data_IF_060615378702
#
_entry.id   IF_060615378702
#
_cell.length_a   1.000
_cell.length_b   1.000
_cell.length_c   1.000
_cell.angle_alpha   90.00
_cell.angle_beta   90.00
_cell.angle_gamma   90.00
#
_symmetry.space_group_name_H-M   'P 1'
#
loop_
_entity.id
_entity.type
_entity.pdbx_description
1 polymer ?
#
# COMPACT_ATOMS: atom_id res chain seq x y z
N UNK A 1 0.05 51.25 -5.43
CA UNK A 1 1.00 50.79 -4.82
C UNK A 1 1.13 49.16 -4.97
N UNK A 2 2.29 48.37 -5.62
CA UNK A 2 2.41 47.15 -5.12
C UNK A 2 3.04 46.74 -3.64
N UNK A 3 2.37 46.06 -2.74
CA UNK A 3 2.70 45.33 -1.81
C UNK A 3 4.25 44.53 -1.89
N UNK A 4 5.15 45.17 -1.99
CA UNK A 4 6.06 44.25 -1.43
C UNK A 4 6.50 43.34 -0.05
N UNK A 5 5.72 41.97 -0.05
CA UNK A 5 6.36 41.44 1.29
C UNK A 5 7.80 41.54 1.62
N UNK A 6 7.89 41.92 3.26
CA UNK A 6 9.24 42.31 3.81
C UNK A 6 9.86 40.69 3.96
N UNK A 7 8.83 39.67 3.84
CA UNK A 7 9.39 38.30 3.71
C UNK A 7 9.87 37.55 2.76
N UNK A 8 11.18 37.02 2.78
CA UNK A 8 11.50 36.09 1.66
C UNK A 8 9.93 35.00 1.07
N UNK A 9 10.01 34.83 -0.42
CA UNK A 9 9.14 33.90 -0.60
C UNK A 9 9.25 32.75 -0.25
N UNK A 10 8.23 32.10 0.44
CA UNK A 10 8.03 30.75 1.04
C UNK A 10 7.99 29.81 0.36
N UNK A 11 9.06 29.05 0.87
CA UNK A 11 9.45 27.56 -0.09
C UNK A 11 8.55 26.69 -0.34
N UNK A 12 7.51 26.71 0.75
CA UNK A 12 6.45 26.02 0.84
C UNK A 12 5.48 25.86 0.21
N UNK A 13 5.24 24.83 -0.43
CA UNK A 13 3.96 24.50 -1.26
C UNK A 13 2.67 23.58 -0.69
N UNK A 14 1.73 24.17 -0.76
CA UNK A 14 0.28 23.64 -0.71
C UNK A 14 0.81 21.88 -0.47
N UNK A 15 0.37 21.16 0.45
CA UNK A 15 0.54 19.66 -0.12
C UNK A 15 1.56 18.72 -0.12
N UNK A 16 2.61 19.63 -0.02
CA UNK A 16 3.91 18.68 0.46
C UNK A 16 4.59 18.66 1.42
N UNK A 17 5.09 17.52 1.44
CA UNK A 17 5.47 17.62 2.75
C UNK A 17 7.21 16.45 2.23
N UNK A 18 8.05 16.17 3.48
CA UNK A 18 9.46 15.68 3.52
C UNK A 18 9.38 14.88 4.65
N UNK A 19 9.86 13.44 4.53
CA UNK A 19 10.38 12.95 5.62
C UNK A 19 11.88 12.28 5.56
N UNK A 20 12.57 12.56 6.58
CA UNK A 20 14.24 12.05 6.12
C UNK A 20 14.52 10.92 7.25
N UNK A 21 14.71 9.70 7.07
CA UNK A 21 15.12 9.24 8.39
C UNK A 21 16.43 8.38 7.49
N UNK A 22 17.39 9.19 8.66
CA UNK A 22 18.86 8.73 8.54
C UNK A 22 19.28 7.77 9.45
N UNK A 23 20.21 7.26 9.89
CA UNK A 23 21.26 6.47 10.77
C UNK A 23 22.21 7.63 11.51
N UNK A 24 22.14 7.48 12.79
CA UNK A 24 23.10 8.33 13.83
C UNK A 24 24.22 7.30 14.27
N UNK A 25 25.50 7.65 14.63
CA UNK A 25 26.25 7.14 14.99
C UNK A 25 25.85 6.71 16.42
N UNK A 26 26.43 5.87 17.10
CA UNK A 26 26.81 4.21 16.30
C UNK A 26 25.81 3.60 15.26
N UNK A 27 24.47 3.77 15.41
CA UNK A 27 23.30 2.97 14.29
C UNK A 27 22.13 3.17 14.83
N UNK A 28 21.61 4.78 15.11
CA UNK A 28 20.68 4.89 15.82
C UNK A 28 19.91 5.48 14.84
N UNK A 29 18.75 5.07 14.07
CA UNK A 29 17.88 5.22 13.10
C UNK A 29 17.15 6.91 13.89
N UNK A 30 16.73 7.93 13.08
CA UNK A 30 16.39 9.05 13.99
C UNK A 30 15.52 10.20 12.70
N UNK A 31 14.23 10.31 12.86
CA UNK A 31 13.40 10.97 11.79
C UNK A 31 14.09 12.45 11.88
N UNK A 32 15.33 12.96 11.26
CA UNK A 32 15.61 14.05 10.95
C UNK A 32 14.78 15.10 10.13
N UNK A 33 13.74 15.02 9.29
CA UNK A 33 12.98 15.45 8.99
C UNK A 33 11.82 15.28 9.33
N UNK A 34 10.56 15.44 9.54
CA UNK A 34 8.99 15.32 9.02
C UNK A 34 8.37 16.70 9.15
N UNK A 35 8.17 17.14 7.49
CA UNK A 35 7.89 18.67 6.88
C UNK A 35 6.49 18.06 6.36
N UNK A 36 5.42 19.23 6.09
CA UNK A 36 4.40 19.61 5.98
C UNK A 36 3.42 20.21 5.42
N UNK A 37 3.24 20.60 4.30
CA UNK A 37 1.97 21.64 4.41
C UNK A 37 0.61 21.21 4.30
N UNK A 38 -0.29 22.23 4.63
CA UNK A 38 -1.63 21.43 4.30
C UNK A 38 -2.14 21.70 2.91
N UNK A 39 -2.62 20.54 2.39
CA UNK A 39 -3.45 20.12 3.22
C UNK A 39 -3.39 18.39 3.85
N UNK A 40 -1.99 18.42 3.51
CA UNK A 40 -1.04 16.80 3.98
C UNK A 40 -0.55 17.59 5.26
N UNK A 41 -0.84 16.41 6.23
CA UNK A 41 -0.25 16.32 7.60
C UNK A 41 0.30 15.08 8.01
N UNK A 42 1.78 15.31 8.36
CA UNK A 42 1.91 14.19 9.14
C UNK A 42 2.27 13.69 10.98
N UNK A 43 1.95 12.54 11.15
CA UNK A 43 2.21 12.52 12.23
C UNK A 43 2.97 11.49 13.03
N UNK A 44 4.46 11.81 14.02
CA UNK A 44 5.06 10.73 14.02
C UNK A 44 5.25 10.33 15.57
N UNK A 45 4.73 9.21 15.86
CA UNK A 45 4.75 8.92 17.44
C UNK A 45 5.98 8.41 17.76
N UNK A 46 6.49 8.34 18.88
CA UNK A 46 8.11 7.53 19.36
C UNK A 46 7.95 6.30 19.01
N UNK A 47 9.14 6.48 18.29
CA UNK A 47 10.28 5.06 17.65
C UNK A 47 9.85 3.72 18.66
N UNK A 48 9.77 3.12 18.12
CA UNK A 48 9.46 1.88 18.78
C UNK A 48 11.08 0.51 18.61
N UNK A 49 11.93 -0.33 19.37
CA UNK A 49 12.82 -0.94 18.93
C UNK A 49 11.81 -2.13 18.54
N UNK A 50 12.73 -3.12 17.37
CA UNK A 50 11.64 -4.07 16.57
C UNK A 50 11.60 -5.79 18.13
N UNK A 51 9.96 -5.84 17.87
CA UNK A 51 9.75 -6.91 19.04
C UNK A 51 10.78 -8.21 19.18
N UNK A 52 11.52 -8.82 18.20
CA UNK A 52 12.18 -9.73 18.26
C UNK A 52 14.21 -9.19 17.93
N UNK A 53 15.02 -9.19 18.45
CA UNK A 53 16.42 -8.89 18.51
C UNK A 53 16.56 -9.52 17.69
N UNK A 54 16.70 -9.40 16.35
CA UNK A 54 17.00 -9.97 15.10
C UNK A 54 18.20 -10.69 15.10
N UNK A 55 18.30 -11.88 15.02
CA UNK A 55 19.64 -12.43 14.87
C UNK A 55 20.88 -12.31 13.35
N UNK A 56 19.99 -11.20 12.65
CA UNK A 56 20.57 -10.13 11.47
C UNK A 56 21.64 -9.36 12.21
N UNK A 57 23.06 -9.33 11.92
CA UNK A 57 23.46 -8.25 11.70
C UNK A 57 23.32 -7.20 10.82
N UNK A 58 23.44 -6.09 11.92
CA UNK A 58 23.06 -4.43 11.41
C UNK A 58 21.28 -4.38 11.22
N UNK A 59 20.51 -4.90 11.92
CA UNK A 59 19.00 -4.83 12.27
C UNK A 59 19.20 -3.08 13.12
N UNK A 60 18.08 -2.66 12.54
CA UNK A 60 17.56 -0.79 12.84
C UNK A 60 17.41 -1.28 14.63
N UNK A 61 18.18 0.04 15.29
CA UNK A 61 17.47 -0.64 17.10
C UNK A 61 16.17 0.41 17.02
N UNK A 62 15.81 0.94 15.91
CA UNK A 62 14.57 1.34 16.28
C UNK A 62 14.11 1.66 15.01
N UNK A 63 12.83 1.27 15.19
CA UNK A 63 11.43 1.45 14.43
C UNK A 63 10.34 2.51 14.34
N UNK A 64 10.35 3.20 12.79
CA UNK A 64 9.55 4.51 12.82
C UNK A 64 8.15 4.12 12.64
N UNK A 65 7.19 5.11 12.90
CA UNK A 65 5.99 5.07 12.48
C UNK A 65 5.31 6.38 12.22
N UNK A 66 5.01 6.22 10.41
CA UNK A 66 4.29 7.96 10.46
C UNK A 66 2.97 7.52 9.99
N UNK A 67 2.12 8.43 10.58
CA UNK A 67 0.47 8.56 9.77
C UNK A 67 0.85 9.57 8.83
N UNK A 68 -0.30 9.15 7.30
CA UNK A 68 -0.57 9.91 6.75
C UNK A 68 -2.12 10.63 6.58
N UNK A 69 -2.26 12.12 6.81
CA UNK A 69 -3.56 12.28 7.25
C UNK A 69 -3.68 13.51 5.76
N UNK A 70 -5.09 13.74 5.58
CA UNK A 70 -5.47 14.81 4.57
C UNK A 70 -6.31 15.66 5.14
N UNK A 71 -5.63 16.87 6.35
CA UNK A 71 -6.64 17.48 6.75
C UNK A 71 -8.15 18.28 6.12
N UNK A 72 -9.25 18.22 6.81
CA UNK A 72 -10.20 18.50 6.17
C UNK A 72 -10.99 17.34 5.71
N UNK A 73 -10.98 16.12 6.19
CA UNK A 73 -11.07 14.91 6.15
C UNK A 73 -11.40 14.09 4.87
N UNK A 74 -10.17 14.58 3.97
CA UNK A 74 -9.75 13.88 2.49
C UNK A 74 -9.17 14.67 1.35
N UNK A 75 -9.36 14.83 0.21
CA UNK A 75 -9.09 15.63 -1.02
C UNK A 75 -10.45 15.54 -1.55
N UNK A 76 -10.02 17.23 -1.96
CA UNK A 76 -11.19 18.23 -2.43
C UNK A 76 -10.42 18.25 -4.28
N UNK A 77 -11.44 18.77 -4.70
CA UNK A 77 -11.27 19.23 -6.52
C UNK A 77 -10.16 19.92 -6.22
N UNK A 78 -9.05 19.42 -7.29
CA UNK A 78 -8.02 20.24 -7.91
C UNK A 78 -6.78 20.49 -6.57
N UNK A 79 -7.11 19.54 -5.56
CA UNK A 79 -5.55 18.99 -4.85
C UNK A 79 -4.60 18.49 -5.24
N UNK A 80 -3.45 18.70 -4.81
CA UNK A 80 -2.34 18.13 -5.36
C UNK A 80 -1.08 17.83 -3.55
N UNK A 81 -1.10 16.84 -3.49
CA UNK A 81 -0.52 16.16 -2.27
C UNK A 81 0.84 15.47 -3.03
N UNK A 82 2.02 16.20 -2.90
CA UNK A 82 3.76 15.68 -3.25
C UNK A 82 4.37 15.42 -1.76
N UNK A 83 4.46 14.13 -1.39
CA UNK A 83 5.54 13.79 -0.27
C UNK A 83 6.35 13.04 -1.24
N UNK A 84 7.68 13.75 -0.25
CA UNK A 84 9.23 12.85 -0.40
C UNK A 84 9.88 12.08 0.78
N UNK A 85 9.79 10.66 0.36
CA UNK A 85 10.69 9.84 1.85
C UNK A 85 11.55 9.60 1.47
N UNK A 86 12.65 9.61 1.86
CA UNK A 86 14.24 9.11 1.59
C UNK A 86 14.79 8.85 3.36
N UNK A 87 14.88 6.99 2.76
CA UNK A 87 15.73 6.22 4.22
C UNK A 87 16.58 5.73 3.71
N UNK A 88 17.58 6.46 4.58
CA UNK A 88 19.07 5.39 4.74
C UNK A 88 18.93 3.90 5.06
N UNK A 89 20.32 3.88 4.58
CA UNK A 89 21.05 2.23 5.14
C UNK A 89 20.45 1.75 6.03
N UNK A 90 19.68 0.79 6.42
CA UNK A 90 19.42 -0.21 7.30
C UNK A 90 18.33 0.57 8.18
N UNK A 91 17.34 1.19 7.70
CA UNK A 91 16.32 2.17 8.27
C UNK A 91 15.02 1.20 8.04
N UNK A 92 14.12 0.97 8.82
CA UNK A 92 12.37 1.05 8.73
C UNK A 92 11.82 1.82 8.93
N UNK A 93 10.93 1.76 7.95
CA UNK A 93 9.74 2.53 8.24
C UNK A 93 7.98 2.03 8.29
N UNK A 94 7.40 1.94 8.92
CA UNK A 94 5.97 2.44 8.40
C UNK A 94 5.50 3.48 8.00
N UNK A 95 4.65 3.56 7.41
CA UNK A 95 4.00 4.35 6.58
C UNK A 95 2.00 4.05 6.93
N UNK A 96 1.29 4.64 7.30
CA UNK A 96 -0.04 4.50 7.20
C UNK A 96 -0.98 5.58 7.13
N UNK A 97 -2.22 5.27 6.93
CA UNK A 97 -2.78 6.49 7.18
C UNK A 97 -4.02 6.42 8.21
N UNK A 98 -5.06 7.43 8.63
CA UNK A 98 -5.49 7.70 9.80
C UNK A 98 -7.36 7.37 8.98
N UNK A 99 -7.46 6.08 8.95
CA UNK A 99 -9.10 5.88 8.36
C UNK A 99 -8.17 5.84 6.69
N UNK A 100 -9.47 5.89 5.57
CA UNK A 100 -9.71 5.74 4.21
C UNK A 100 -9.19 7.13 3.93
N UNK A 101 -8.28 7.38 3.11
CA UNK A 101 -8.52 9.04 2.19
C UNK A 101 -9.72 9.03 1.06
N UNK A 102 -10.26 9.87 1.92
CA UNK A 102 -11.51 10.02 0.81
C UNK A 102 -11.38 11.04 0.11
N UNK A 103 -11.44 10.78 -1.48
CA UNK A 103 -11.78 12.07 -2.63
C UNK A 103 -13.28 12.20 -2.59
N UNK A 104 -12.79 13.87 -2.75
CA UNK A 104 -14.52 14.20 -3.07
C UNK A 104 -14.72 14.54 -4.35
N UNK A 105 -16.15 14.65 -4.72
CA UNK A 105 -16.83 14.87 -5.96
C UNK A 105 -15.82 16.49 -6.45
N UNK A 106 -15.66 16.43 -7.62
CA UNK A 106 -15.03 17.41 -8.63
C UNK A 106 -16.13 17.97 -9.63
N UNK A 107 -16.22 19.39 -9.92
CA UNK A 107 -17.25 19.97 -10.66
C UNK A 107 -16.89 19.37 -11.91
N UNK A 108 -15.92 19.08 -12.64
CA UNK A 108 -16.00 18.75 -13.66
C UNK A 108 -14.72 17.24 -14.33
N UNK A 109 -14.63 16.23 -14.61
CA UNK A 109 -13.88 15.39 -15.16
C UNK A 109 -12.51 16.20 -15.33
N UNK A 110 -12.63 16.99 -15.49
CA UNK A 110 -11.17 17.79 -16.28
C UNK A 110 -10.36 18.21 -14.97
N UNK A 111 -10.67 18.64 -14.11
CA UNK A 111 -10.33 19.12 -12.72
C UNK A 111 -10.15 17.55 -11.94
N UNK A 112 -8.89 17.50 -11.95
CA UNK A 112 -8.16 16.18 -11.49
C UNK A 112 -7.76 16.81 -10.06
N UNK A 113 -7.47 15.67 -9.22
CA UNK A 113 -7.16 16.30 -8.00
C UNK A 113 -5.83 14.78 -7.95
N UNK A 114 -4.55 14.91 -7.58
CA UNK A 114 -3.69 14.43 -7.50
C UNK A 114 -2.93 14.21 -5.98
N UNK A 115 -2.22 12.70 -6.32
CA UNK A 115 -1.48 12.45 -4.81
C UNK A 115 -0.19 11.53 -5.63
N UNK A 116 1.06 12.31 -4.82
CA UNK A 116 2.37 11.93 -5.50
C UNK A 116 3.29 11.75 -4.04
N UNK A 117 3.65 10.40 -4.56
CA UNK A 117 4.39 9.99 -3.43
C UNK A 117 5.73 9.46 -3.91
N UNK A 118 6.98 9.62 -3.86
CA UNK A 118 8.50 9.32 -4.12
C UNK A 118 8.97 8.77 -2.50
N UNK A 119 9.82 7.56 -2.92
CA UNK A 119 10.17 6.93 -1.93
C UNK A 119 11.87 6.70 -2.42
N UNK A 120 12.82 6.86 -1.71
CA UNK A 120 14.25 6.98 -2.06
C UNK A 120 14.52 5.69 -0.82
N UNK A 121 15.09 4.58 -1.36
CA UNK A 121 15.34 3.51 -0.39
C UNK A 121 16.78 2.89 -0.78
N UNK A 122 17.67 3.50 0.12
CA UNK A 122 19.20 3.42 0.15
C UNK A 122 19.14 1.48 0.69
N UNK A 123 20.51 1.05 0.55
CA UNK A 123 21.08 -0.34 1.02
C UNK A 123 20.17 -1.04 2.05
N UNK A 124 19.37 -1.80 1.93
CA UNK A 124 19.25 -2.92 3.00
C UNK A 124 17.90 -1.95 4.05
N UNK A 125 17.49 -0.85 3.61
CA UNK A 125 16.10 0.28 3.59
C UNK A 125 14.46 -0.51 3.32
N UNK A 126 14.18 -0.64 4.47
CA UNK A 126 12.59 -1.36 4.60
C UNK A 126 11.33 -0.60 4.82
N UNK A 127 10.51 -0.35 3.68
CA UNK A 127 8.99 0.67 3.73
C UNK A 127 7.86 -0.82 4.50
N UNK A 128 7.12 -0.54 4.74
CA UNK A 128 6.06 -1.42 4.99
C UNK A 128 5.07 -0.25 4.85
N UNK A 129 4.52 0.07 3.74
CA UNK A 129 2.84 0.70 3.29
C UNK A 129 1.72 -0.36 3.56
N UNK A 130 0.61 0.21 4.78
CA UNK A 130 -0.19 -0.17 4.61
C UNK A 130 -1.15 0.39 5.01
N UNK A 131 -1.76 1.43 4.41
CA UNK A 131 -2.64 2.42 4.27
C UNK A 131 -4.06 1.73 4.01
N UNK A 132 -5.06 2.42 5.31
CA UNK A 132 -6.12 2.02 4.84
C UNK A 132 -6.81 2.40 2.92
N UNK A 133 -7.60 1.75 2.58
CA UNK A 133 -8.14 2.07 1.18
C UNK A 133 -8.39 3.28 0.71
N UNK A 134 -8.08 3.87 -0.65
CA UNK A 134 -8.64 5.19 -1.28
C UNK A 134 -10.35 4.99 -1.78
N UNK A 135 -10.94 6.02 -0.90
CA UNK A 135 -12.59 5.75 -0.72
C UNK A 135 -12.71 7.10 -1.80
N UNK A 136 -13.10 7.45 -3.37
CA UNK A 136 -13.93 7.76 -4.44
C UNK A 136 -14.88 7.70 -4.08
N UNK A 137 -15.82 9.15 -3.74
CA UNK A 137 -16.91 9.56 -3.77
C UNK A 137 -17.56 9.92 -5.44
N UNK A 138 -18.95 9.90 -5.30
CA UNK A 138 -19.14 9.83 -6.73
C UNK A 138 -18.91 11.11 -7.46
N UNK A 139 -18.74 11.39 -8.56
CA UNK A 139 -18.68 11.83 -9.52
C UNK A 139 -16.55 12.44 -9.03
N UNK A 140 -16.04 12.07 -8.65
CA UNK A 140 -14.43 11.88 -8.07
C UNK A 140 -13.88 11.96 -9.95
N UNK A 141 -12.71 13.03 -9.87
CA UNK A 141 -11.82 12.63 -10.83
C UNK A 141 -10.51 12.99 -9.88
N UNK A 142 -9.62 11.13 -10.04
CA UNK A 142 -8.14 11.35 -9.19
C UNK A 142 -7.46 10.50 -10.11
N UNK A 143 -6.23 11.39 -9.49
CA UNK A 143 -4.97 10.07 -9.68
C UNK A 143 -3.71 10.24 -8.86
N UNK A 144 -2.99 9.02 -8.71
CA UNK A 144 -2.12 8.77 -7.86
C UNK A 144 -1.15 8.42 -8.81
N UNK A 145 0.12 8.90 -8.37
CA UNK A 145 1.18 8.26 -8.85
C UNK A 145 2.44 7.85 -7.50
N UNK A 146 2.66 6.51 -7.45
CA UNK A 146 3.55 6.49 -5.87
C UNK A 146 5.02 5.46 -6.42
N UNK A 147 6.00 6.15 -6.32
CA UNK A 147 7.43 5.98 -7.14
C UNK A 147 8.11 5.17 -6.07
N UNK A 148 8.95 4.18 -6.34
CA UNK A 148 10.13 3.63 -5.61
C UNK A 148 11.23 3.30 -6.21
N UNK A 149 12.34 4.09 -5.58
CA UNK A 149 13.72 4.43 -5.85
C UNK A 149 14.72 3.27 -5.01
N UNK A 150 15.24 1.86 -5.61
CA UNK A 150 15.43 1.14 -4.66
C UNK A 150 17.53 1.68 -5.18
N UNK A 151 18.38 1.98 -4.31
CA UNK A 151 19.61 1.87 -4.63
C UNK A 151 20.61 0.50 -4.98
N UNK A 152 21.01 0.08 -5.95
CA UNK A 152 21.49 -0.85 -6.65
C UNK A 152 20.49 -1.81 -6.57
N UNK A 153 19.29 -1.89 -6.43
CA UNK A 153 18.12 -2.89 -6.28
C UNK A 153 17.57 -3.74 -4.83
N UNK A 154 18.14 -3.19 -3.97
CA UNK A 154 18.69 -3.53 -2.34
C UNK A 154 17.81 -3.03 -1.75
N UNK A 155 16.44 -2.57 -2.05
CA UNK A 155 15.57 -2.11 -1.01
C UNK A 155 14.34 -3.34 -0.71
N UNK A 156 13.84 -2.76 0.15
CA UNK A 156 12.75 -4.00 0.87
C UNK A 156 11.35 -3.34 0.97
N UNK A 157 10.04 -3.95 0.54
CA UNK A 157 9.35 -2.61 -0.14
C UNK A 157 8.41 -3.92 0.53
N UNK A 158 6.64 -3.87 1.29
CA UNK A 158 5.74 -4.59 1.60
C UNK A 158 4.61 -3.39 1.55
N UNK A 159 3.93 -3.07 0.30
CA UNK A 159 3.32 -1.86 0.05
C UNK A 159 1.76 -2.28 -0.51
N UNK A 160 0.47 -1.96 0.11
CA UNK A 160 -0.43 -2.11 -0.34
C UNK A 160 -0.97 -0.87 -1.04
N UNK A 161 -1.71 -1.00 -2.15
CA UNK A 161 -2.05 -0.07 -3.24
C UNK A 161 -3.82 -0.53 -3.36
N UNK A 162 -4.95 0.11 -2.80
CA UNK A 162 -6.15 -0.66 -2.66
C UNK A 162 -7.29 0.78 -2.62
N UNK A 163 -8.46 0.70 -3.64
CA UNK A 163 -9.55 1.21 -3.93
C UNK A 163 -10.83 0.53 -3.46
N UNK A 164 -11.58 1.39 -2.95
CA UNK A 164 -13.25 0.65 -2.88
C UNK A 164 -14.34 1.30 -3.88
N UNK A 165 -15.39 0.88 -4.02
CA UNK A 165 -16.33 1.57 -4.70
C UNK A 165 -17.20 2.72 -4.37
N UNK A 166 -16.52 3.32 -3.35
CA UNK A 166 -17.26 4.75 -2.96
C UNK A 166 -18.01 4.54 -1.89
N UNK A 167 -19.27 5.27 -1.26
CA UNK A 167 -19.90 5.27 -0.08
C UNK A 167 -21.18 4.69 -0.24
N UNK A 168 -21.09 2.47 -0.27
CA UNK A 168 -21.81 1.84 -0.12
C UNK A 168 -23.64 2.01 1.27
N UNK A 169 -22.79 2.58 1.99
CA UNK A 169 -24.11 3.20 2.56
C UNK A 169 -24.90 4.32 2.04
N UNK A 170 -24.48 5.36 1.68
CA UNK A 170 -24.98 6.05 0.06
C UNK A 170 -25.52 6.05 -0.83
N UNK A 171 -25.91 4.33 -1.54
CA UNK A 171 -25.63 3.81 -2.17
C UNK A 171 -24.54 3.78 -3.81
N UNK A 172 -23.54 4.47 -3.07
CA UNK A 172 -22.51 4.20 -4.30
C UNK A 172 -22.29 3.31 -4.81
N UNK A 173 -21.43 2.89 -6.09
CA UNK A 173 -21.08 1.66 -6.42
C UNK A 173 -20.65 1.69 -8.20
N UNK A 174 -18.67 2.42 -7.69
CA UNK A 174 -18.20 3.14 -8.44
C UNK A 174 -18.64 3.86 -9.54
N UNK A 175 -19.66 5.19 -8.84
CA UNK A 175 -20.08 6.30 -9.76
C UNK A 175 -18.83 7.01 -10.01
N UNK A 176 -17.65 7.08 -10.22
CA UNK A 176 -16.64 8.07 -10.01
C UNK A 176 -16.62 8.48 -11.77
N UNK A 177 -15.83 9.42 -12.21
CA UNK A 177 -15.82 9.67 -13.02
C UNK A 177 -14.38 9.07 -13.99
N UNK A 178 -13.48 9.06 -12.95
CA UNK A 178 -11.92 8.65 -13.20
C UNK A 178 -10.86 8.23 -12.07
N UNK A 179 -10.62 7.03 -11.55
CA UNK A 179 -9.62 6.73 -10.47
C UNK A 179 -8.09 6.11 -11.53
N UNK A 180 -7.15 6.76 -11.52
CA UNK A 180 -5.67 6.13 -11.90
C UNK A 180 -4.56 6.12 -10.20
N UNK A 181 -4.62 4.62 -10.53
CA UNK A 181 -3.11 4.68 -9.52
C UNK A 181 -2.30 3.56 -10.44
N UNK A 182 -0.78 4.46 -9.78
CA UNK A 182 0.48 4.05 -11.06
C UNK A 182 1.18 3.70 -9.44
N UNK A 183 1.78 2.41 -9.52
CA UNK A 183 2.85 2.06 -8.68
C UNK A 183 4.34 1.66 -9.47
N UNK A 184 5.42 2.39 -9.42
CA UNK A 184 6.57 2.33 -10.05
C UNK A 184 7.86 2.06 -9.38
N UNK A 185 8.69 1.10 -9.37
CA UNK A 185 9.89 0.20 -8.61
C UNK A 185 10.85 0.78 -9.69
N UNK A 186 11.73 1.29 -9.79
CA UNK A 186 12.78 1.91 -10.08
C UNK A 186 14.06 1.49 -9.52
N UNK A 187 15.49 1.21 -10.32
CA UNK A 187 16.67 0.82 -9.63
C UNK A 187 17.52 2.24 -10.20
N UNK A 188 18.27 2.78 -9.32
CA UNK A 188 19.36 3.43 -9.87
C UNK A 188 20.96 2.60 -9.12
N UNK A 189 21.70 2.89 -10.36
CA UNK A 189 23.09 1.80 -10.06
C UNK A 189 24.12 2.66 -9.57
N UNK A 190 25.40 2.64 -9.20
CA UNK A 190 26.52 3.46 -8.38
C UNK A 190 27.04 4.40 -9.83
N UNK A 191 27.07 3.64 -10.91
CA UNK A 191 26.93 4.60 -11.91
C UNK A 191 25.98 5.96 -12.12
N UNK A 192 24.83 6.19 -11.65
CA UNK A 192 23.60 6.34 -11.98
C UNK A 192 22.93 6.27 -13.10
N UNK A 193 23.36 4.73 -13.86
CA UNK A 193 22.07 4.76 -14.61
C UNK A 193 20.54 4.18 -14.05
N UNK A 194 19.57 4.57 -14.53
CA UNK A 194 17.90 4.43 -14.20
C UNK A 194 17.70 3.11 -14.79
N UNK A 195 16.48 2.30 -14.08
CA UNK A 195 16.35 0.83 -14.69
C UNK A 195 14.75 0.81 -14.10
N UNK A 196 13.80 1.10 -14.75
CA UNK A 196 12.45 0.51 -14.58
C UNK A 196 12.33 -0.91 -14.15
N UNK A 197 11.95 -1.18 -12.81
CA UNK A 197 11.97 -2.78 -12.52
C UNK A 197 10.37 -3.48 -12.57
N UNK A 198 9.37 -2.49 -12.36
CA UNK A 198 7.91 -2.88 -11.73
C UNK A 198 7.34 -1.52 -12.45
N UNK A 199 6.02 -1.62 -12.67
CA UNK A 199 4.98 -0.79 -13.28
C UNK A 199 3.82 -1.71 -13.16
N UNK A 200 3.39 -1.06 -12.07
CA UNK A 200 1.20 -1.42 -11.92
C UNK A 200 0.53 -0.18 -12.13
N UNK A 201 -0.40 -0.04 -12.78
CA UNK A 201 -1.16 0.77 -14.01
C UNK A 201 -2.80 0.38 -13.41
N UNK A 202 -3.24 0.75 -12.50
CA UNK A 202 -4.85 0.94 -12.07
C UNK A 202 -5.33 2.11 -12.90
N UNK A 203 -6.58 1.91 -13.92
CA UNK A 203 -7.55 2.60 -14.44
C UNK A 203 -8.99 2.07 -13.93
N UNK A 204 -9.22 2.91 -13.62
CA UNK A 204 -10.59 2.70 -13.27
C UNK A 204 -11.22 3.96 -13.87
N UNK A 205 -12.20 4.01 -14.86
CA UNK A 205 -12.97 5.03 -15.52
C UNK A 205 -14.32 4.33 -15.89
N UNK A 206 -14.99 5.41 -15.75
CA UNK A 206 -16.68 5.62 -16.20
C UNK A 206 -17.09 4.28 -17.01
N UNK A 207 -16.61 4.40 -18.17
CA UNK A 207 -17.07 3.45 -19.13
C UNK A 207 -16.30 2.66 -19.94
N UNK A 208 -14.78 3.14 -19.26
CA UNK A 208 -13.47 2.44 -20.09
C UNK A 208 -13.90 2.42 -21.62
N UNK A 209 -12.82 1.26 -22.06
CA UNK A 209 -12.98 1.18 -23.91
C UNK A 209 -14.32 0.23 -24.05
N UNK A 210 -14.87 -0.15 -22.90
CA UNK A 210 -16.20 -0.63 -23.52
C UNK A 210 -17.60 -0.12 -22.86
N UNK A 211 -19.17 0.05 -23.95
CA UNK A 211 -20.04 0.68 -23.53
C UNK A 211 -20.60 0.20 -21.85
N UNK A 212 -20.18 -0.23 -21.37
CA UNK A 212 -19.96 -0.95 -20.04
C UNK A 212 -19.83 0.22 -18.94
N UNK A 213 -20.68 0.29 -17.92
CA UNK A 213 -20.92 0.85 -16.98
C UNK A 213 -19.40 0.35 -16.22
N UNK A 214 -18.34 1.05 -15.35
CA UNK A 214 -17.61 0.62 -14.34
C UNK A 214 -18.24 -0.65 -13.24
N UNK A 215 -19.50 -0.20 -12.59
CA UNK A 215 -19.97 -1.25 -11.64
C UNK A 215 -20.37 -2.54 -12.11
N UNK A 216 -20.76 -2.26 -13.56
CA UNK A 216 -21.11 -4.01 -14.73
C UNK A 216 -19.35 -4.73 -14.42
N UNK A 217 -18.81 -3.87 -14.66
CA UNK A 217 -17.06 -4.61 -15.44
C UNK A 217 -16.61 -5.01 -13.97
N UNK A 218 -17.14 -4.58 -12.47
CA UNK A 218 -16.45 -4.91 -11.29
C UNK A 218 -16.76 -6.19 -10.75
N UNK A 219 -18.39 -6.71 -11.02
CA UNK A 219 -19.07 -7.95 -11.25
C UNK A 219 -19.17 -8.10 -9.51
N UNK A 220 -20.14 -7.27 -8.91
CA UNK A 220 -19.88 -6.59 -7.45
C UNK A 220 -19.18 -6.90 -6.83
N UNK A 221 -17.78 -6.82 -6.95
CA UNK A 221 -16.63 -6.39 -6.14
C UNK A 221 -16.70 -5.12 -6.16
N UNK A 222 -16.61 -4.39 -4.48
CA UNK A 222 -16.90 -2.93 -3.95
C UNK A 222 -15.27 -2.73 -4.00
N UNK A 223 -14.55 -3.31 -3.70
CA UNK A 223 -12.66 -3.25 -3.96
C UNK A 223 -11.86 -3.76 -4.71
N UNK A 224 -10.67 -3.12 -4.71
CA UNK A 224 -9.47 -3.59 -5.41
C UNK A 224 -8.63 -3.31 -4.86
N UNK A 225 -7.26 -4.48 -5.18
CA UNK A 225 -6.20 -4.10 -4.69
C UNK A 225 -4.90 -4.75 -4.92
N UNK A 226 -3.69 -4.06 -5.26
CA UNK A 226 -2.76 -4.48 -5.62
C UNK A 226 -1.70 -4.55 -4.42
N UNK A 227 -0.80 -5.51 -3.93
CA UNK A 227 -0.37 -5.83 -2.66
C UNK A 227 1.70 -5.96 -3.41
N UNK A 228 2.34 -5.31 -3.39
CA UNK A 228 3.66 -5.33 -3.98
C UNK A 228 4.88 -5.58 -2.75
N UNK A 229 5.25 -6.91 -2.88
CA UNK A 229 6.17 -7.79 -2.01
C UNK A 229 7.17 -7.60 -2.88
N UNK A 230 8.38 -7.56 -2.06
CA UNK A 230 10.18 -7.32 -2.43
C UNK A 230 11.04 -6.91 -1.36
N UNK A 231 12.08 -7.88 -1.63
CA UNK A 231 13.38 -7.61 -0.76
C UNK A 231 13.79 -9.10 -0.18
N UNK A 232 14.92 -9.22 0.36
CA UNK A 232 15.47 -10.35 1.80
C UNK A 232 14.47 -10.60 2.80
N UNK A 233 13.93 -9.06 3.13
CA UNK A 233 13.03 -8.85 4.51
C UNK A 233 12.14 -9.30 4.33
N UNK A 234 11.34 -9.62 3.07
CA UNK A 234 10.16 -9.86 3.14
C UNK A 234 9.97 -11.11 2.14
N UNK A 235 10.92 -12.54 2.27
CA UNK A 235 11.00 -13.57 1.22
C UNK A 235 10.23 -14.26 1.82
N UNK A 236 9.96 -14.54 2.96
CA UNK A 236 8.87 -15.33 3.83
C UNK A 236 7.78 -15.16 3.54
N UNK A 237 7.49 -13.59 3.62
CA UNK A 237 5.99 -13.23 3.30
C UNK A 237 5.91 -13.88 1.88
N UNK A 238 6.70 -13.47 0.80
CA UNK A 238 6.98 -13.57 -0.84
C UNK A 238 6.30 -14.80 -0.61
N UNK A 239 7.43 -16.10 -0.42
CA UNK A 239 7.05 -17.43 -0.79
C UNK A 239 5.45 -17.80 0.02
N UNK A 240 5.29 -17.24 1.11
CA UNK A 240 3.97 -17.62 1.90
C UNK A 240 2.81 -17.40 0.76
N UNK A 241 3.13 -16.07 0.32
CA UNK A 241 1.73 -15.89 -0.58
C UNK A 241 2.13 -16.77 -1.81
N UNK A 242 2.62 -17.18 -2.50
CA UNK A 242 3.01 -18.11 -3.55
C UNK A 242 2.73 -19.72 -3.50
N UNK A 243 2.79 -19.82 -1.56
CA UNK A 243 2.76 -21.08 -1.88
C UNK A 243 1.13 -21.67 -1.65
N UNK A 244 0.54 -19.90 -0.66
CA UNK A 244 -0.70 -20.12 -0.45
C UNK A 244 -2.04 -20.37 -1.71
N UNK A 245 -1.02 -19.76 -2.45
CA UNK A 245 -1.89 -19.18 -3.96
C UNK A 245 -1.81 -20.67 -4.53
N UNK A 246 -0.72 -21.48 -4.89
CA UNK A 246 -0.32 -22.80 -5.51
C UNK A 246 -1.52 -23.77 -4.79
N UNK A 247 -2.36 -23.60 -3.86
CA UNK A 247 -2.84 -24.85 -2.74
C UNK A 247 -4.19 -24.64 -2.74
N UNK A 248 -4.71 -23.44 -3.66
CA UNK A 248 -5.65 -23.22 -4.05
C UNK A 248 -6.26 -24.19 -4.55
N UNK A 249 -7.36 -24.56 -4.52
CA UNK A 249 -8.62 -25.55 -5.33
C UNK A 249 -8.67 -24.96 -6.95
N UNK A 250 -7.79 -25.76 -7.46
CA UNK A 250 -8.04 -25.27 -8.76
C UNK A 250 -9.30 -25.62 -9.75
N UNK A 251 -10.01 -25.08 -10.28
CA UNK A 251 -11.27 -25.36 -11.15
C UNK A 251 -11.44 -26.25 -12.31
N UNK A 252 -12.13 -27.60 -11.91
CA UNK A 252 -12.15 -28.46 -12.90
C UNK A 252 -11.62 -29.44 -12.51
N UNK A 253 -10.33 -29.43 -11.37
CA UNK A 253 -9.76 -30.47 -10.34
C UNK A 253 -11.07 -31.71 -9.34
N UNK A 254 -11.69 -32.22 -10.13
CA UNK A 254 -12.81 -32.90 -9.21
C UNK A 254 -12.09 -34.30 -8.69
N UNK A 255 -11.76 -34.24 -7.54
CA UNK A 255 -11.41 -35.38 -6.73
C UNK A 255 -12.66 -36.31 -6.55
N UNK A 256 -12.30 -37.31 -7.35
CA UNK A 256 -13.16 -38.81 -7.62
C UNK A 256 -12.40 -39.98 -6.96
N UNK A 257 -12.35 -39.52 -5.54
CA UNK A 257 -11.70 -40.39 -4.16
C UNK A 257 -13.48 -40.52 -3.13
N UNK A 258 -13.29 -41.70 -2.83
CA UNK A 258 -14.33 -42.02 -1.92
C UNK A 258 -14.05 -41.58 -0.72
N UNK A 259 -15.10 -41.37 0.28
CA UNK A 259 -15.17 -40.54 1.35
C UNK A 259 -14.55 -40.45 2.83
N UNK A 260 -13.13 -40.26 3.08
CA UNK A 260 -12.54 -40.28 3.92
C UNK A 260 -11.98 -38.71 3.86
N UNK A 261 -12.17 -37.83 4.93
CA UNK A 261 -11.50 -36.53 4.60
C UNK A 261 -10.02 -37.00 5.64
N UNK A 262 -9.08 -36.78 4.89
CA UNK A 262 -7.75 -36.97 5.38
C UNK A 262 -7.80 -35.87 6.99
N UNK A 263 -6.95 -36.80 7.76
CA UNK A 263 -7.11 -35.62 8.90
C UNK A 263 -6.00 -34.41 8.44
N UNK A 264 -6.36 -33.32 8.55
CA UNK A 264 -5.65 -31.84 8.27
C UNK A 264 -4.88 -31.59 9.24
N UNK A 265 -3.47 -30.93 8.64
CA UNK A 265 -2.27 -31.06 9.52
C UNK A 265 -3.36 -29.70 9.96
N UNK A 266 -2.70 -28.69 11.35
CA UNK A 266 -2.86 -27.50 12.14
C UNK A 266 -2.82 -26.56 10.99
N UNK A 267 -1.87 -26.20 9.79
CA UNK A 267 -1.62 -25.11 8.79
C UNK A 267 -2.97 -25.62 7.77
N UNK A 268 -3.14 -26.81 7.58
CA UNK A 268 -4.33 -26.90 6.20
C UNK A 268 -5.90 -26.70 7.04
N UNK A 269 -6.08 -27.27 8.12
CA UNK A 269 -7.30 -26.67 8.36
C UNK A 269 -7.60 -25.06 8.96
N UNK A 270 -6.44 -24.35 9.09
CA UNK A 270 -6.73 -22.85 9.10
C UNK A 270 -6.78 -22.29 7.74
N UNK A 271 -6.01 -22.85 6.67
CA UNK A 271 -6.48 -22.69 5.36
C UNK A 271 -7.52 -23.11 4.76
N UNK A 272 -8.06 -24.04 5.65
CA UNK A 272 -9.82 -24.23 5.00
C UNK A 272 -10.48 -23.45 5.51
N UNK A 273 -10.85 -23.06 6.89
CA UNK A 273 -10.99 -22.16 7.32
C UNK A 273 -11.08 -20.54 6.98
N UNK A 274 -9.75 -20.39 6.67
CA UNK A 274 -9.82 -19.02 5.46
C UNK A 274 -10.10 -19.29 4.27
N UNK A 275 -10.22 -19.93 3.27
CA UNK A 275 -11.35 -20.61 2.46
C UNK A 275 -12.80 -20.22 2.78
N UNK A 276 -13.04 -20.75 3.14
CA UNK A 276 -14.96 -20.55 3.92
C UNK A 276 -15.32 -19.10 4.25
N UNK A 277 -14.08 -18.37 4.82
CA UNK A 277 -14.29 -16.90 4.97
C UNK A 277 -13.77 -16.42 3.21
N UNK A 278 -12.84 -16.86 2.86
CA UNK A 278 -12.65 -15.72 1.46
C UNK A 278 -14.08 -16.32 0.56
N UNK A 279 -14.36 -17.32 0.71
CA UNK A 279 -16.38 -17.62 -0.26
C UNK A 279 -17.11 -16.48 0.57
N UNK A 280 -17.20 -16.70 1.68
CA UNK A 280 -18.55 -16.27 2.20
C UNK A 280 -18.22 -14.68 1.92
N UNK A 281 -16.94 -13.82 1.90
CA UNK A 281 -16.66 -12.44 1.61
C UNK A 281 -16.93 -11.82 0.21
N UNK A 282 -16.73 -13.06 -0.52
CA UNK A 282 -16.46 -13.27 -2.50
C UNK A 282 -15.23 -12.57 -2.10
N UNK A 283 -14.35 -13.22 -1.56
CA UNK A 283 -12.92 -12.62 -2.22
C UNK A 283 -12.24 -13.59 -3.29
N UNK A 284 -11.75 -12.65 -4.01
CA UNK A 284 -11.05 -13.27 -5.10
C UNK A 284 -9.41 -13.13 -4.96
N UNK A 285 -8.31 -14.06 -5.02
CA UNK A 285 -7.18 -12.99 -5.13
C UNK A 285 -6.30 -14.03 -6.13
N UNK A 286 -5.35 -13.00 -6.84
CA UNK A 286 -3.71 -13.95 -7.14
C UNK A 286 -2.55 -13.81 -6.56
N UNK A 287 -1.34 -14.35 -6.67
CA UNK A 287 -0.26 -14.29 -6.61
C UNK A 287 0.69 -14.55 -7.66
N UNK A 288 1.72 -13.95 -8.26
CA UNK A 288 2.68 -13.68 -9.17
C UNK A 288 4.16 -13.11 -8.83
N UNK A 289 4.89 -14.10 -9.09
CA UNK A 289 6.31 -13.60 -9.76
C UNK A 289 6.78 -13.12 -10.59
N UNK A 290 7.41 -11.69 -10.49
CA UNK A 290 7.80 -10.58 -11.23
C UNK A 290 9.23 -10.49 -10.93
N UNK A 291 10.28 -10.12 -11.36
CA UNK A 291 11.35 -9.91 -11.55
C UNK A 291 11.93 -9.33 -10.40
N UNK A 292 11.65 -10.36 -9.91
CA UNK A 292 11.40 -10.40 -8.21
C UNK A 292 11.05 -9.29 -7.17
N UNK A 293 9.90 -9.77 -7.91
CA UNK A 293 8.51 -9.02 -7.09
C UNK A 293 7.56 -10.09 -6.86
N UNK A 294 6.64 -10.27 -5.61
CA UNK A 294 5.65 -10.63 -5.56
C UNK A 294 4.41 -9.91 -5.81
N UNK A 295 3.76 -10.07 -6.40
CA UNK A 295 2.47 -9.14 -6.88
C UNK A 295 1.40 -10.01 -6.80
N UNK A 296 0.60 -9.32 -5.43
CA UNK A 296 -0.94 -9.91 -4.77
C UNK A 296 -2.20 -9.13 -5.32
N UNK A 297 -2.84 -9.78 -6.60
CA UNK A 297 -3.97 -8.64 -6.86
C UNK A 297 -5.33 -9.46 -6.10
N UNK A 298 -6.15 -8.61 -5.50
CA UNK A 298 -7.36 -9.22 -4.67
C UNK A 298 -8.91 -8.07 -4.65
N UNK A 299 -9.58 -8.54 -4.66
CA UNK A 299 -10.50 -8.26 -4.75
C UNK A 299 -11.73 -8.79 -3.76
N UNK A 300 -12.91 -7.97 -2.99
CA UNK A 300 -13.91 -8.39 -2.33
C UNK A 300 -15.04 -7.72 -2.42
N UNK A 301 -16.70 -8.56 -2.20
CA UNK A 301 -17.74 -7.15 -2.11
C UNK A 301 -17.28 -6.59 -1.04
N UNK A 302 -17.22 -6.37 0.09
CA UNK A 302 -16.76 -5.65 1.29
C UNK A 302 -15.56 -5.40 1.34
N UNK A 303 -15.53 -4.33 2.07
CA UNK A 303 -13.65 -3.71 2.76
C UNK A 303 -13.02 -4.33 3.66
N UNK A 304 -14.12 -5.17 4.79
CA UNK A 304 -13.77 -5.92 5.94
C UNK A 304 -13.74 -7.34 5.53
N UNK A 305 -13.61 -8.02 4.40
CA UNK A 305 -13.35 -9.31 3.74
C UNK A 305 -11.89 -9.11 3.13
N UNK A 306 -11.60 -8.00 2.32
CA UNK A 306 -10.31 -7.71 2.08
C UNK A 306 -9.03 -7.31 2.86
N UNK A 307 -9.51 -6.89 4.28
CA UNK A 307 -8.75 -5.98 5.43
C UNK A 307 -8.56 -7.06 6.23
N UNK A 308 -9.80 -8.02 6.38
CA UNK A 308 -9.57 -9.20 7.39
C UNK A 308 -8.64 -9.95 6.71
N UNK A 309 -8.87 -10.61 5.28
CA UNK A 309 -8.00 -11.28 4.81
C UNK A 309 -6.61 -10.98 4.78
N UNK A 310 -6.30 -9.79 4.33
CA UNK A 310 -4.65 -9.16 4.52
C UNK A 310 -4.38 -9.03 5.90
N UNK A 311 -4.95 -8.76 6.75
CA UNK A 311 -4.41 -8.80 8.05
C UNK A 311 -4.19 -10.75 8.68
N UNK A 312 -5.13 -11.20 8.35
CA UNK A 312 -4.68 -13.10 8.27
C UNK A 312 -3.73 -13.43 7.58
N UNK A 313 -3.60 -13.30 6.54
CA UNK A 313 -2.17 -13.30 5.88
C UNK A 313 -0.86 -12.94 6.29
N UNK A 314 -1.15 -12.00 6.36
CA UNK A 314 0.62 -11.43 7.04
C UNK A 314 0.65 -12.05 8.55
N UNK A 315 -0.30 -11.97 9.38
CA UNK A 315 -0.26 -12.49 10.29
C UNK A 315 0.15 -13.93 10.75
N UNK A 316 -0.07 -14.71 9.83
CA UNK A 316 -0.15 -15.71 9.65
C UNK A 316 1.51 -16.55 8.73
N UNK A 317 2.16 -15.56 8.22
CA UNK A 317 3.53 -15.88 7.86
C UNK A 317 4.48 -15.15 9.37
N UNK A 318 3.61 -14.07 9.78
CA UNK A 318 4.77 -13.49 10.82
C UNK A 318 5.79 -12.33 10.60
N UNK A 319 6.19 -12.22 9.16
CA UNK A 319 7.73 -11.76 9.13
C UNK A 319 7.63 -9.89 9.08
N UNK A 320 6.10 -9.29 8.94
CA UNK A 320 6.06 -8.08 8.83
C UNK A 320 6.01 -7.66 10.52
N UNK A 321 4.81 -8.70 11.18
CA UNK A 321 5.34 -8.41 12.65
C UNK A 321 5.94 -8.80 13.31
N UNK A 322 7.36 -9.47 13.24
CA UNK A 322 8.78 -9.84 13.77
C UNK A 322 9.91 -8.86 13.02
N UNK A 323 9.71 -8.43 11.93
CA UNK A 323 10.72 -7.19 11.05
C UNK A 323 10.11 -6.15 12.09
N UNK A 324 8.57 -5.34 11.91
CA UNK A 324 8.36 -3.61 12.18
C UNK A 324 7.34 -3.73 13.43
N UNK A 325 6.38 -4.80 14.23
CA UNK A 325 6.06 -5.15 15.04
C UNK A 325 4.44 -4.77 14.68
N UNK A 326 3.82 -4.67 15.63
CA UNK A 326 2.34 -4.39 16.00
C UNK A 326 1.65 -3.33 14.80
N UNK A 327 2.68 -2.37 14.78
CA UNK A 327 2.28 -1.21 14.54
C UNK A 327 2.28 -1.08 13.14
N UNK A 328 2.92 -2.44 12.68
CA UNK A 328 2.61 -2.02 11.17
C UNK A 328 1.37 -2.90 10.38
N UNK A 329 0.42 -3.50 11.05
CA UNK A 329 -0.72 -3.72 10.89
C UNK A 329 -2.11 -2.75 11.46
N UNK A 330 -1.93 -1.49 12.12
CA UNK A 330 -3.28 -0.59 12.42
C UNK A 330 -4.04 -0.31 11.50
N UNK A 331 -3.96 -0.34 10.33
CA UNK A 331 -4.77 0.12 9.03
C UNK A 331 -5.29 -1.13 8.77
N UNK A 332 -4.93 -2.75 9.05
CA UNK A 332 -5.49 -3.55 8.65
C UNK A 332 -6.61 -4.28 10.51
N UNK A 333 -6.44 -3.47 11.21
CA UNK A 333 -7.16 -3.87 12.95
C UNK A 333 -8.40 -4.02 12.29
#
# INVERSE_FOLDING_TARGET
MSFVSPFGASTSKAGHGSIILEVLPPNKPVLRTVSYQYPLKLVAPDPLPPPSPSLIDNAPSLIHTIFLLTYGGGIVAGDAIDLKVNLDSNTRLILLTQGSTKIFKTPSPDLVSLQYMTVHLKHNAALVYLPDPVQPFAQTAFAQSQTYHLDNEQGNLCVCDWVTSGRSARGENWDLYGYKSRNEVWSTSDSGKKRLLLRDNLILDKNGQTNMALSARMDGFSVFGTLIIRGPIFASLSQFFLDEFEALPRIGGRNWGDEAQPELTFKEQRRHDRLQREKSDGLVWSAANVRGFVLVKFASREVEGSRNWLRDMIKEDGTVLNAFGERALLCLK
#
